data_IF_054556098129
#
_entry.id   IF_054556098129
#
_cell.length_a   1.000
_cell.length_b   1.000
_cell.length_c   1.000
_cell.angle_alpha   90.00
_cell.angle_beta   90.00
_cell.angle_gamma   90.00
#
_symmetry.space_group_name_H-M   'P 1'
#
loop_
_entity.id
_entity.type
_entity.pdbx_description
1 polymer ?
#
# COMPACT_ATOMS: atom_id res chain seq x y z
N UNK A 1 -3.50 -14.06 -15.84
CA UNK A 1 -2.57 -14.55 -14.66
C UNK A 1 -2.76 -13.21 -13.73
N UNK A 2 -2.94 -13.01 -12.63
CA UNK A 2 -2.50 -12.03 -11.71
C UNK A 2 -1.09 -11.46 -11.59
N UNK A 3 -0.38 -10.54 -11.92
CA UNK A 3 1.16 -9.76 -11.83
C UNK A 3 1.36 -10.08 -10.27
N UNK A 4 2.13 -9.98 -9.46
CA UNK A 4 2.90 -10.04 -8.04
C UNK A 4 2.64 -8.29 -7.32
N UNK A 5 3.12 -7.33 -8.40
CA UNK A 5 2.40 -6.28 -8.00
C UNK A 5 1.11 -6.29 -7.85
N UNK A 6 0.07 -6.47 -8.90
CA UNK A 6 -1.30 -6.30 -8.15
C UNK A 6 -1.82 -7.31 -7.31
N UNK A 7 -1.22 -8.43 -6.32
CA UNK A 7 -1.21 -8.86 -5.59
C UNK A 7 -0.51 -8.45 -4.10
N UNK A 8 0.67 -7.58 -4.39
CA UNK A 8 0.72 -6.90 -3.48
C UNK A 8 0.22 -5.53 -3.32
N UNK A 9 -0.10 -4.73 -4.09
CA UNK A 9 -1.42 -4.01 -4.25
C UNK A 9 -2.31 -4.29 -3.65
N UNK A 10 -3.01 -5.14 -4.19
CA UNK A 10 -4.51 -5.61 -3.05
C UNK A 10 -4.22 -5.97 -1.46
N UNK A 11 -2.88 -6.49 -1.29
CA UNK A 11 -2.77 -6.78 0.27
C UNK A 11 -2.63 -5.24 0.88
N UNK A 12 -1.75 -4.61 0.65
CA UNK A 12 -1.26 -3.37 0.79
C UNK A 12 -2.95 -2.40 1.35
N UNK A 13 -3.74 -2.21 0.14
CA UNK A 13 -4.84 -1.96 0.24
C UNK A 13 -5.79 -2.55 1.19
N UNK A 14 -5.64 -3.67 1.08
CA UNK A 14 -6.90 -4.56 2.23
C UNK A 14 -6.22 -4.03 3.44
N UNK A 15 -5.12 -3.87 4.00
CA UNK A 15 -4.56 -3.39 5.25
C UNK A 15 -4.78 -2.16 5.70
N UNK A 16 -4.74 -1.28 4.80
CA UNK A 16 -5.20 0.26 4.83
C UNK A 16 -6.48 0.30 4.95
N UNK A 17 -7.50 -0.43 4.77
CA UNK A 17 -8.80 -0.30 4.50
C UNK A 17 -9.73 -1.15 5.80
N UNK A 18 -8.83 -2.13 6.04
CA UNK A 18 -8.77 -2.68 8.11
C UNK A 18 -8.66 -1.68 9.11
N UNK A 19 -7.97 -1.16 8.81
CA UNK A 19 -7.06 -0.08 9.59
C UNK A 19 -8.66 1.48 9.25
N UNK A 20 -8.89 1.88 8.31
CA UNK A 20 -10.00 2.90 8.68
C UNK A 20 -9.04 4.26 8.21
N UNK A 21 -9.58 5.30 8.28
CA UNK A 21 -9.28 6.33 7.93
C UNK A 21 -8.90 7.05 9.25
N UNK A 22 -8.74 5.95 10.74
CA UNK A 22 -8.22 7.05 11.91
C UNK A 22 -6.92 8.00 11.53
N UNK A 23 -5.89 7.08 11.46
CA UNK A 23 -4.50 8.02 11.08
C UNK A 23 -3.71 7.31 9.95
N UNK A 24 -2.88 7.78 9.64
CA UNK A 24 -1.75 7.60 8.69
C UNK A 24 -1.27 6.17 8.98
N UNK A 25 -1.00 5.55 7.71
CA UNK A 25 -0.04 4.43 7.81
C UNK A 25 1.35 4.50 7.37
N UNK A 26 2.38 3.99 7.93
CA UNK A 26 3.10 4.35 7.40
C UNK A 26 4.03 3.22 6.29
N UNK A 27 4.56 3.88 5.39
CA UNK A 27 5.06 2.47 4.23
C UNK A 27 5.47 1.34 4.74
N UNK A 28 6.66 1.70 5.77
CA UNK A 28 7.55 0.47 6.46
C UNK A 28 6.67 -0.42 7.26
N UNK A 29 6.00 0.06 7.90
CA UNK A 29 4.84 -0.62 8.72
C UNK A 29 3.81 -2.32 7.70
N UNK A 30 3.14 -1.10 6.57
CA UNK A 30 3.00 -2.25 5.22
C UNK A 30 3.72 -2.99 4.89
N UNK A 31 5.06 -2.49 4.88
CA UNK A 31 5.92 -3.18 3.99
C UNK A 31 6.84 -4.71 4.93
N UNK A 32 6.23 -4.30 6.57
CA UNK A 32 6.96 -5.14 7.43
C UNK A 32 5.80 -6.25 7.60
N UNK A 33 4.69 -5.82 7.87
CA UNK A 33 3.40 -6.24 8.35
C UNK A 33 2.81 -7.53 7.25
N UNK A 34 2.94 -6.40 5.55
CA UNK A 34 2.48 -7.25 4.74
C UNK A 34 3.64 -8.60 3.99
N UNK A 35 5.26 -8.40 4.63
CA UNK A 35 5.99 -8.75 3.54
C UNK A 35 6.43 -8.45 2.26
N UNK A 36 6.25 -7.38 1.95
CA UNK A 36 6.49 -6.90 0.72
C UNK A 36 7.72 -5.69 0.75
N UNK A 37 9.02 -6.04 -0.16
CA UNK A 37 9.95 -4.93 -0.24
C UNK A 37 9.71 -3.94 -0.10
N UNK A 38 10.04 -3.14 0.49
CA UNK A 38 9.93 -1.50 0.77
C UNK A 38 9.60 -0.82 -0.26
N UNK A 39 10.80 -0.68 -1.26
CA UNK A 39 11.03 0.09 -2.44
C UNK A 39 9.77 -0.31 -3.58
N UNK A 40 9.37 -1.85 -3.30
CA UNK A 40 8.78 -2.01 -4.51
C UNK A 40 7.24 -1.88 -3.89
N UNK A 41 6.77 -1.60 -2.47
CA UNK A 41 5.59 -1.08 -2.08
C UNK A 41 5.20 0.49 -2.11
N UNK A 42 6.71 1.14 -2.23
CA UNK A 42 6.88 2.81 -2.77
C UNK A 42 6.15 3.15 -4.34
N UNK A 43 6.92 2.11 -5.15
CA UNK A 43 6.37 2.22 -6.45
C UNK A 43 4.81 1.78 -6.72
N UNK A 44 4.68 0.95 -5.95
CA UNK A 44 2.75 0.61 -6.18
C UNK A 44 1.94 1.89 -5.26
N UNK A 45 2.73 2.17 -4.31
CA UNK A 45 2.00 3.22 -3.76
C UNK A 45 1.96 4.14 -4.15
N UNK A 46 2.90 4.95 -4.66
CA UNK A 46 3.05 5.88 -5.76
C UNK A 46 2.04 6.00 -6.88
N UNK A 47 1.68 4.57 -7.65
CA UNK A 47 0.66 4.63 -8.88
C UNK A 47 -0.48 4.68 -7.92
N UNK A 48 -0.72 4.02 -7.36
CA UNK A 48 -2.35 3.73 -6.25
C UNK A 48 -2.78 5.63 -5.59
N UNK A 49 -1.72 6.38 -6.04
CA UNK A 49 -1.87 7.56 -5.34
C UNK A 49 -2.03 8.57 -6.18
N UNK A 50 -1.63 8.14 -7.79
CA UNK A 50 -1.88 9.16 -9.16
C UNK A 50 -3.27 8.40 -9.35
N UNK A 51 -3.64 7.34 -9.11
CA UNK A 51 -5.10 7.47 -9.96
C UNK A 51 -6.12 7.55 -8.55
N UNK A 52 -5.66 8.35 -7.46
CA UNK A 52 -6.45 8.75 -6.37
C UNK A 52 -7.42 7.20 -5.47
N UNK A 53 -6.30 6.40 -5.33
CA UNK A 53 -6.68 5.33 -4.85
C UNK A 53 -6.21 5.36 -3.21
N UNK A 54 -5.72 6.15 -3.18
CA UNK A 54 -4.66 6.23 -1.82
C UNK A 54 -4.45 7.90 -1.94
N UNK A 55 -4.37 8.38 -0.48
CA UNK A 55 -3.43 9.43 -0.16
C UNK A 55 -2.49 9.09 0.73
N UNK A 56 -1.50 10.74 0.34
CA UNK A 56 -0.34 10.25 1.45
C UNK A 56 -0.63 11.73 1.97
N UNK A 57 -0.40 11.62 3.30
CA UNK A 57 -0.11 12.84 4.24
C UNK A 57 1.34 13.09 4.38
N UNK A 58 1.77 14.25 4.74
CA UNK A 58 3.08 14.94 4.86
C UNK A 58 2.98 15.08 6.58
#
# INVERSE_FOLDING_TARGET
MISQKSRYALRALLYLAVRGDSDPVQISEIAERERIPRKFLESILLELKKTGIVRSQR
#
